data_IF_309567727711
#
_entry.id   IF_309567727711
#
_cell.length_a   1.000
_cell.length_b   1.000
_cell.length_c   1.000
_cell.angle_alpha   90.00
_cell.angle_beta   90.00
_cell.angle_gamma   90.00
#
_symmetry.space_group_name_H-M   'P 1'
#
loop_
_entity.id
_entity.type
_entity.pdbx_description
1 polymer ?
#
# COMPACT_ATOMS: atom_id res chain seq x y z
N UNK A 1 -10.96 2.87 16.68
CA UNK A 1 -9.85 2.02 16.44
C UNK A 1 -8.88 3.19 15.74
N UNK A 2 -7.42 3.58 16.41
CA UNK A 2 -7.22 4.59 15.50
C UNK A 2 -6.88 3.85 13.99
N UNK A 3 -6.52 4.54 13.05
CA UNK A 3 -5.88 4.28 11.74
C UNK A 3 -4.90 5.21 11.22
N UNK A 4 -3.64 3.78 11.27
CA UNK A 4 -2.91 4.63 10.87
C UNK A 4 -2.33 5.41 9.93
N UNK A 5 -1.24 6.45 9.20
CA UNK A 5 -0.81 7.08 8.53
C UNK A 5 -0.27 6.24 7.69
N UNK A 6 -0.37 6.17 6.35
CA UNK A 6 0.36 5.43 5.56
C UNK A 6 1.02 6.43 4.28
N UNK A 7 3.23 5.87 4.33
CA UNK A 7 3.24 6.16 3.28
C UNK A 7 3.78 5.42 2.32
N UNK A 8 3.73 5.67 1.10
CA UNK A 8 4.18 4.74 -0.03
C UNK A 8 4.94 4.99 -0.55
N UNK A 9 5.76 4.33 -0.86
CA UNK A 9 7.11 4.79 -1.88
C UNK A 9 7.21 3.41 -3.05
N UNK A 10 6.63 4.36 -4.12
CA UNK A 10 6.93 4.06 -5.53
C UNK A 10 7.91 4.69 -6.14
N UNK A 11 8.61 3.35 -6.84
CA UNK A 11 9.53 2.82 -7.59
C UNK A 11 9.54 2.08 -8.72
N UNK A 12 9.97 2.31 -9.37
CA UNK A 12 9.74 1.27 -11.07
C UNK A 12 11.40 1.13 -11.14
N UNK A 13 11.64 -0.38 -11.52
CA UNK A 13 13.21 -0.96 -11.21
C UNK A 13 12.94 -1.70 -12.39
N UNK A 14 14.31 -2.44 -12.84
CA UNK A 14 14.77 -3.20 -13.99
C UNK A 14 13.67 -4.57 -13.33
N UNK A 15 13.31 -5.54 -14.21
CA UNK A 15 12.80 -6.73 -13.47
C UNK A 15 13.77 -7.92 -14.39
N UNK A 16 14.82 -7.87 -13.50
CA UNK A 16 16.04 -8.83 -13.86
C UNK A 16 16.39 -9.89 -12.33
N UNK A 17 16.51 -10.95 -12.42
CA UNK A 17 17.53 -11.72 -11.38
C UNK A 17 17.95 -10.68 -10.17
N UNK A 18 18.98 -9.79 -10.60
CA UNK A 18 20.05 -8.64 -9.77
C UNK A 18 18.90 -8.00 -9.08
N UNK A 19 17.95 -7.30 -9.28
CA UNK A 19 16.93 -6.18 -8.89
C UNK A 19 16.47 -7.77 -7.39
N UNK A 20 15.92 -8.47 -8.10
CA UNK A 20 15.60 -9.28 -6.61
C UNK A 20 16.59 -9.45 -5.48
N UNK A 21 17.68 -10.05 -5.80
CA UNK A 21 18.72 -10.41 -5.46
C UNK A 21 19.23 -9.70 -4.20
N UNK A 22 19.07 -7.78 -4.80
CA UNK A 22 18.92 -6.66 -3.91
C UNK A 22 17.78 -6.39 -3.19
N UNK A 23 16.64 -6.79 -3.50
CA UNK A 23 15.79 -6.52 -2.33
C UNK A 23 15.72 -7.33 -1.12
N UNK A 24 16.28 -8.81 -1.56
CA UNK A 24 16.47 -9.45 0.29
C UNK A 24 17.71 -8.95 0.37
N UNK A 25 18.91 -8.32 0.00
CA UNK A 25 19.78 -7.70 0.96
C UNK A 25 20.12 -6.26 1.55
N UNK A 26 19.10 -5.92 0.78
CA UNK A 26 18.88 -4.43 1.26
C UNK A 26 17.23 -4.30 1.71
N UNK A 27 15.92 -4.67 1.71
CA UNK A 27 14.97 -4.37 1.93
C UNK A 27 14.93 -4.66 3.12
N UNK A 28 15.18 -5.64 3.87
CA UNK A 28 15.15 -5.78 5.18
C UNK A 28 15.65 -5.08 6.08
N UNK A 29 16.77 -4.22 5.54
CA UNK A 29 18.12 -3.43 6.17
C UNK A 29 17.12 -1.89 6.53
N UNK A 30 16.88 -1.61 5.91
CA UNK A 30 15.43 -0.29 5.24
C UNK A 30 14.36 -0.97 6.51
N UNK A 31 13.39 -1.84 6.19
CA UNK A 31 12.53 -2.32 7.18
C UNK A 31 13.32 -2.22 9.19
N UNK A 32 14.43 -2.71 8.78
CA UNK A 32 15.13 -2.77 10.20
C UNK A 32 15.60 -0.73 10.94
N UNK A 33 15.52 -0.28 9.67
CA UNK A 33 16.04 1.12 9.92
C UNK A 33 14.74 1.80 10.50
N UNK A 34 13.91 1.63 9.46
CA UNK A 34 12.64 2.08 9.79
C UNK A 34 11.85 2.18 11.50
N UNK A 35 12.07 0.83 11.49
CA UNK A 35 11.49 -0.20 13.01
C UNK A 35 12.24 1.13 14.32
N UNK A 36 13.48 1.50 14.16
CA UNK A 36 14.01 2.53 15.05
C UNK A 36 13.25 3.50 15.70
N UNK A 37 12.15 3.96 14.74
CA UNK A 37 11.34 4.83 15.24
C UNK A 37 9.67 4.23 16.02
N UNK A 38 10.01 4.99 17.38
CA UNK A 38 8.43 4.48 18.08
C UNK A 38 7.03 4.79 17.38
N UNK A 39 6.99 5.72 16.36
CA UNK A 39 5.68 6.25 15.69
C UNK A 39 5.43 5.02 14.62
N UNK A 40 6.70 3.99 14.19
CA UNK A 40 6.32 2.84 12.75
C UNK A 40 5.55 1.84 13.69
N UNK A 41 4.29 1.33 12.75
CA UNK A 41 3.65 0.48 13.28
C UNK A 41 3.54 -0.72 12.66
N UNK A 42 4.22 -0.64 11.37
CA UNK A 42 4.60 -1.76 10.50
C UNK A 42 4.45 -1.54 8.78
N UNK A 43 4.90 -2.36 8.07
CA UNK A 43 4.73 -2.10 6.59
C UNK A 43 4.30 -3.47 6.08
N UNK A 44 4.10 -2.89 4.49
CA UNK A 44 3.11 -4.01 3.67
C UNK A 44 4.22 -3.79 2.46
N UNK A 45 5.11 -4.49 1.38
CA UNK A 45 5.67 -4.53 0.61
C UNK A 45 5.18 -4.61 -0.64
N UNK A 46 4.78 -3.97 -1.71
CA UNK A 46 4.11 -4.84 -2.95
C UNK A 46 4.82 -4.93 -4.23
N UNK A 47 4.44 -5.90 -4.99
CA UNK A 47 5.30 -5.93 -6.10
C UNK A 47 3.83 -5.82 -7.25
N UNK A 48 4.07 -5.17 -8.27
CA UNK A 48 2.78 -5.04 -9.38
C UNK A 48 3.21 -6.09 -10.27
N UNK A 49 2.12 -7.06 -10.08
CA UNK A 49 2.34 -8.21 -11.16
C UNK A 49 1.67 -8.08 -12.11
N UNK A 50 0.46 -6.91 -12.55
CA UNK A 50 -0.40 -6.42 -13.64
C UNK A 50 -1.24 -5.75 -13.48
N UNK A 51 -2.10 -5.30 -14.09
CA UNK A 51 -3.25 -4.57 -14.02
C UNK A 51 -4.43 -5.35 -14.53
N UNK A 52 -5.66 -4.99 -13.90
CA UNK A 52 -7.18 -5.71 -14.44
C UNK A 52 -7.46 -5.19 -15.72
N UNK A 53 -7.95 -5.39 -16.51
CA UNK A 53 -7.75 -4.85 -17.77
C UNK A 53 -9.55 -4.44 -18.39
N UNK A 54 -10.02 -4.70 -17.02
CA UNK A 54 -11.47 -4.28 -17.41
C UNK A 54 -12.21 -5.12 -18.63
N UNK A 55 -12.05 -5.99 -19.09
CA UNK A 55 -12.60 -6.56 -20.68
C UNK A 55 -11.21 -6.17 -21.43
N UNK A 56 -11.76 -5.34 -22.49
CA UNK A 56 -11.09 -4.85 -23.38
C UNK A 56 -10.46 -3.85 -23.15
N UNK A 57 -10.75 -2.85 -22.69
CA UNK A 57 -10.56 -1.60 -22.09
C UNK A 57 -8.87 -1.09 -21.85
N UNK A 58 -7.93 -2.20 -21.65
CA UNK A 58 -6.88 -2.35 -21.80
C UNK A 58 -6.39 -3.75 -21.96
N UNK A 59 -6.82 -3.91 -23.13
CA UNK A 59 -6.43 -5.37 -24.03
C UNK A 59 -5.07 -5.91 -23.85
N UNK A 60 -4.37 -5.47 -23.83
CA UNK A 60 -2.88 -5.63 -23.65
C UNK A 60 -2.34 -6.25 -22.22
N UNK A 61 -3.35 -5.68 -21.15
CA UNK A 61 -3.18 -5.93 -20.16
C UNK A 61 -3.50 -7.16 -19.72
N UNK A 62 -2.88 -7.75 -18.49
CA UNK A 62 -3.38 -8.73 -17.64
C UNK A 62 -3.14 -9.18 -16.36
N UNK A 63 -3.81 -9.58 -15.15
CA UNK A 63 -3.32 -9.33 -14.23
C UNK A 63 -1.80 -9.93 -13.42
N UNK A 64 -1.52 -10.44 -14.44
CA UNK A 64 -0.35 -10.98 -14.02
C UNK A 64 0.57 -11.13 -15.71
N UNK A 65 1.60 -10.39 -15.54
CA UNK A 65 2.84 -9.83 -16.89
C UNK A 65 3.64 -9.66 -16.45
N UNK A 66 4.25 -10.29 -14.92
CA UNK A 66 5.50 -10.46 -14.47
C UNK A 66 6.50 -11.01 -15.18
N UNK A 67 5.96 -11.47 -15.92
CA UNK A 67 7.13 -12.42 -17.53
C UNK A 67 7.95 -12.02 -18.13
N UNK A 68 6.67 -10.86 -18.35
CA UNK A 68 6.54 -9.68 -19.76
C UNK A 68 6.84 -8.69 -19.64
N UNK A 69 7.04 -8.51 -18.42
CA UNK A 69 7.65 -6.74 -18.23
C UNK A 69 8.77 -6.59 -18.52
N UNK A 70 9.48 -5.80 -18.96
CA UNK A 70 10.49 -5.42 -18.81
C UNK A 70 11.32 -4.50 -17.56
N UNK A 71 9.99 -3.92 -16.79
CA UNK A 71 10.09 -3.31 -15.82
C UNK A 71 8.87 -3.96 -14.54
N UNK A 72 9.31 -3.29 -13.38
CA UNK A 72 8.38 -3.44 -12.36
C UNK A 72 8.36 -2.49 -11.51
N UNK A 73 6.55 -2.07 -10.81
CA UNK A 73 6.94 -1.20 -9.89
C UNK A 73 6.87 -2.20 -8.85
N UNK A 74 6.86 -1.28 -7.91
CA UNK A 74 7.34 -1.49 -6.21
C UNK A 74 6.12 -0.24 -5.73
N UNK A 75 5.57 -1.25 -4.32
CA UNK A 75 4.63 0.15 -3.91
C UNK A 75 4.91 -0.74 -2.42
N UNK A 76 6.10 -0.20 -1.34
CA UNK A 76 6.37 -0.05 0.12
C UNK A 76 5.22 0.80 0.72
N UNK A 77 4.78 0.06 1.38
CA UNK A 77 3.81 0.79 2.31
C UNK A 77 4.46 0.35 3.62
N UNK A 78 4.43 1.88 4.26
CA UNK A 78 5.06 1.99 5.63
C UNK A 78 4.03 2.81 6.85
N UNK A 79 3.13 2.05 7.68
CA UNK A 79 2.36 2.54 8.80
C UNK A 79 2.62 3.22 10.12
N UNK A 80 2.21 4.40 10.17
CA UNK A 80 2.77 5.33 10.99
C UNK A 80 1.40 5.81 12.36
N UNK A 81 2.11 6.13 13.51
CA UNK A 81 0.76 6.73 14.56
C UNK A 81 0.55 8.19 13.94
N UNK A 82 1.27 8.83 13.83
CA UNK A 82 1.39 10.30 12.96
C UNK A 82 2.24 10.12 11.70
N UNK A 83 1.44 10.56 10.39
CA UNK A 83 2.51 11.06 9.56
C UNK A 83 3.77 11.73 9.73
N UNK A 84 4.09 12.65 10.57
CA UNK A 84 4.47 13.27 10.94
C UNK A 84 5.94 12.15 11.60
N UNK A 85 5.74 11.02 12.28
CA UNK A 85 6.61 10.47 12.68
C UNK A 85 7.44 9.53 11.57
N UNK A 86 6.83 9.92 9.99
CA UNK A 86 7.35 8.96 8.98
C UNK A 86 8.77 9.98 8.72
N UNK A 87 8.07 11.59 8.76
CA UNK A 87 9.44 12.60 8.36
C UNK A 87 9.95 12.58 9.58
N UNK A 88 10.14 12.54 10.39
CA UNK A 88 11.38 12.51 11.66
C UNK A 88 12.23 11.34 11.67
N UNK A 89 11.29 9.97 11.37
CA UNK A 89 12.00 8.80 10.79
C UNK A 89 13.28 9.06 9.92
N UNK A 90 12.83 9.41 8.29
CA UNK A 90 13.75 9.60 7.60
C UNK A 90 14.71 10.50 7.69
N UNK A 91 14.55 12.14 8.82
CA UNK A 91 16.03 13.04 9.26
C UNK A 91 16.30 12.07 9.95
N UNK A 92 16.15 11.56 11.31
CA UNK A 92 17.09 11.00 12.06
C UNK A 92 17.99 10.14 11.72
N UNK A 93 17.47 8.97 10.65
CA UNK A 93 18.02 7.88 10.33
C UNK A 93 18.91 8.23 9.36
N UNK A 94 18.77 9.36 8.36
CA UNK A 94 19.34 9.89 7.00
C UNK A 94 20.32 8.56 6.59
N UNK A 95 21.63 9.39 6.99
CA UNK A 95 22.69 8.82 6.52
C UNK A 95 22.74 7.18 6.33
N UNK A 96 22.11 6.60 7.14
CA UNK A 96 21.12 5.35 6.66
C UNK A 96 20.67 4.78 5.64
N UNK A 97 19.75 5.19 5.83
CA UNK A 97 18.68 5.41 4.86
C UNK A 97 18.80 5.52 3.24
N UNK A 98 19.68 6.32 3.20
CA UNK A 98 20.46 7.21 1.98
C UNK A 98 21.04 6.25 1.53
N UNK A 99 22.33 5.59 2.37
CA UNK A 99 22.99 4.82 1.76
C UNK A 99 22.73 3.11 1.21
N UNK A 100 21.36 3.15 2.02
CA UNK A 100 20.73 1.69 1.95
C UNK A 100 19.84 1.92 0.26
N UNK A 101 18.95 3.06 0.60
CA UNK A 101 18.24 3.47 -0.79
C UNK A 101 19.03 3.40 -2.09
N UNK A 102 20.36 4.21 -1.70
CA UNK A 102 20.85 4.39 -2.92
C UNK A 102 22.10 3.29 -3.95
N UNK A 103 22.01 2.28 -2.68
CA UNK A 103 22.61 0.91 -3.39
C UNK A 103 21.65 -0.06 -4.03
N UNK A 104 20.49 0.81 -4.38
CA UNK A 104 19.62 0.28 -5.19
C UNK A 104 19.28 1.27 -6.75
N UNK A 105 20.14 2.45 -6.86
CA UNK A 105 20.17 3.31 -7.75
C UNK A 105 20.45 2.83 -9.29
N UNK A 106 21.48 1.33 -9.15
CA UNK A 106 21.41 0.66 -10.46
C UNK A 106 20.26 -0.09 -11.13
N UNK A 107 19.38 -0.23 -10.65
CA UNK A 107 18.37 -1.14 -10.88
C UNK A 107 17.32 -0.22 -11.16
N UNK A 108 16.93 1.02 -10.63
CA UNK A 108 15.68 2.29 -10.67
C UNK A 108 15.87 2.66 -11.63
N UNK A 109 14.51 2.91 -13.00
CA UNK A 109 14.15 3.76 -13.98
C UNK A 109 13.44 4.63 -13.58
N UNK A 110 12.68 4.92 -12.37
CA UNK A 110 11.75 6.01 -12.19
C UNK A 110 11.67 6.07 -10.37
N UNK A 111 11.25 7.11 -9.76
CA UNK A 111 11.09 7.06 -8.57
C UNK A 111 12.71 7.16 -7.81
N UNK A 112 12.46 7.16 -6.59
CA UNK A 112 11.47 7.56 -5.22
C UNK A 112 10.50 8.27 -5.57
N UNK A 113 9.15 7.93 -4.97
CA UNK A 113 8.16 8.99 -5.02
C UNK A 113 7.53 8.30 -3.85
N UNK A 114 7.21 9.12 -2.48
CA UNK A 114 6.53 8.81 -1.28
C UNK A 114 5.55 9.60 -1.41
N UNK A 115 4.01 9.14 -1.64
CA UNK A 115 2.70 10.02 -1.27
C UNK A 115 2.58 9.45 0.36
N UNK A 116 2.05 10.08 1.09
CA UNK A 116 1.50 10.56 2.30
C UNK A 116 0.06 10.08 2.34
N UNK A 117 -0.73 9.10 3.18
CA UNK A 117 -2.02 8.89 3.00
C UNK A 117 -2.82 8.77 4.29
N UNK A 118 -3.83 9.75 4.76
CA UNK A 118 -4.92 9.10 5.55
C UNK A 118 -5.54 7.90 5.23
N UNK A 119 -6.07 7.00 6.02
CA UNK A 119 -6.97 5.81 6.10
C UNK A 119 -7.95 6.23 6.07
N UNK A 120 -9.24 6.89 5.18
CA UNK A 120 -10.62 6.99 5.70
C UNK A 120 -11.53 6.29 6.26
N UNK A 121 -11.22 5.06 5.12
CA UNK A 121 -12.11 3.69 5.84
C UNK A 121 -11.19 2.63 6.13
N UNK A 122 -11.44 1.35 6.88
CA UNK A 122 -10.63 0.12 6.46
C UNK A 122 -11.79 -0.94 7.21
N UNK A 123 -11.47 -2.17 6.83
CA UNK A 123 -12.26 -3.43 7.25
C UNK A 123 -10.69 -4.54 6.97
N UNK A 124 -9.87 -4.25 7.40
CA UNK A 124 -9.01 -5.06 7.21
C UNK A 124 -8.36 -6.38 8.26
N UNK A 125 -8.84 -7.57 8.34
CA UNK A 125 -8.75 -8.43 9.19
C UNK A 125 -6.77 -8.83 9.52
N UNK A 126 -6.60 -9.37 10.68
CA UNK A 126 -5.19 -10.11 10.70
C UNK A 126 -5.30 -10.80 9.88
N UNK A 127 -4.01 -10.80 9.59
CA UNK A 127 -3.15 -12.17 8.67
C UNK A 127 -2.87 -13.21 9.74
N UNK A 128 -3.18 -14.32 8.87
CA UNK A 128 -3.03 -15.51 9.78
C UNK A 128 -2.68 -16.34 8.56
N UNK A 129 -1.79 -17.19 8.79
CA UNK A 129 -1.35 -18.48 8.01
C UNK A 129 -2.46 -19.31 7.82
N UNK A 130 -2.87 -20.90 7.00
CA UNK A 130 -3.43 -21.69 7.08
C UNK A 130 -3.40 -22.85 9.08
N UNK A 131 -2.19 -22.35 9.23
CA UNK A 131 -1.82 -23.52 10.53
C UNK A 131 -2.92 -22.50 11.79
N UNK A 132 -3.10 -21.58 11.49
CA UNK A 132 -3.68 -20.59 12.99
C UNK A 132 -4.90 -20.41 12.66
N UNK A 133 -5.66 -21.26 11.59
CA UNK A 133 -7.33 -20.87 11.88
C UNK A 133 -7.62 -21.26 12.95
N UNK A 134 -7.63 -22.78 13.62
CA UNK A 134 -7.59 -23.53 14.49
C UNK A 134 -7.55 -22.57 15.94
N UNK A 135 -6.34 -21.79 16.20
CA UNK A 135 -6.42 -20.86 17.23
C UNK A 135 -8.06 -19.75 16.91
N UNK A 136 -7.59 -18.96 15.88
CA UNK A 136 -8.40 -18.04 15.96
C UNK A 136 -9.78 -18.59 16.31
N UNK A 137 -9.91 -19.67 15.46
CA UNK A 137 -11.63 -20.00 15.94
C UNK A 137 -11.75 -20.23 17.26
N UNK A 138 -11.01 -20.80 18.15
CA UNK A 138 -10.89 -21.38 19.06
C UNK A 138 -11.27 -20.24 20.20
N UNK A 139 -10.38 -18.89 19.53
CA UNK A 139 -10.20 -17.89 20.55
C UNK A 139 -11.32 -16.90 20.62
N UNK A 140 -12.19 -16.80 19.03
CA UNK A 140 -13.59 -16.15 18.86
C UNK A 140 -14.86 -16.53 19.39
N UNK A 141 -14.53 -17.84 19.28
CA UNK A 141 -15.49 -18.90 20.03
C UNK A 141 -15.41 -18.42 22.05
N UNK A 142 -14.13 -18.70 22.40
CA UNK A 142 -14.16 -18.71 23.79
C UNK A 142 -14.68 -16.90 24.14
N UNK A 143 -14.49 -16.25 23.61
CA UNK A 143 -14.89 -15.02 23.18
C UNK A 143 -16.31 -14.24 23.52
N UNK A 144 -16.66 -15.32 22.49
CA UNK A 144 -18.54 -14.78 22.73
C UNK A 144 -18.34 -14.59 21.17
N UNK A 145 -17.45 -14.32 20.35
CA UNK A 145 -17.47 -13.37 19.25
C UNK A 145 -17.28 -14.29 17.80
N UNK A 146 -17.94 -15.21 17.82
CA UNK A 146 -17.99 -15.95 16.97
C UNK A 146 -18.56 -15.59 15.00
N UNK A 147 -19.25 -14.40 15.44
CA UNK A 147 -20.13 -14.15 14.28
C UNK A 147 -19.14 -12.92 13.61
N UNK A 148 -18.06 -12.27 14.01
CA UNK A 148 -16.90 -11.60 13.82
C UNK A 148 -15.68 -12.66 13.17
N UNK A 149 -15.67 -13.61 13.11
CA UNK A 149 -14.25 -14.28 12.67
C UNK A 149 -13.69 -13.93 10.95
N UNK A 150 -12.78 -13.65 10.65
CA UNK A 150 -12.57 -12.48 9.75
C UNK A 150 -12.07 -13.66 8.80
N UNK A 151 -11.97 -14.22 7.73
CA UNK A 151 -11.74 -14.96 6.47
C UNK A 151 -9.96 -15.06 6.68
N UNK A 152 -9.84 -16.18 6.54
CA UNK A 152 -8.00 -16.70 6.51
C UNK A 152 -7.22 -15.86 5.63
N UNK A 153 -6.65 -14.67 5.93
CA UNK A 153 -5.79 -13.33 4.98
C UNK A 153 -4.39 -13.76 5.25
N UNK A 154 -3.77 -14.75 4.30
CA UNK A 154 -2.99 -15.30 4.43
C UNK A 154 -1.30 -14.23 3.89
N UNK A 155 -0.76 -14.58 4.73
CA UNK A 155 0.78 -13.29 4.84
C UNK A 155 1.78 -13.86 3.22
N UNK A 156 2.43 -12.95 2.95
CA UNK A 156 4.12 -13.17 2.41
C UNK A 156 3.65 -14.19 0.99
N UNK A 157 2.93 -13.16 0.35
CA UNK A 157 2.62 -13.56 -0.95
C UNK A 157 1.79 -14.26 -1.28
N UNK A 158 0.91 -15.05 -0.57
CA UNK A 158 0.21 -15.87 -0.45
C UNK A 158 -1.32 -15.59 -0.85
N UNK A 159 -1.71 -14.36 -1.25
CA UNK A 159 -2.75 -13.48 -1.73
C UNK A 159 -2.85 -12.55 -2.33
N UNK A 160 -3.38 -11.67 -3.61
CA UNK A 160 -3.27 -10.80 -3.95
C UNK A 160 -4.36 -9.13 -3.59
N UNK A 161 -3.59 -8.05 -3.92
CA UNK A 161 -4.11 -6.87 -3.99
C UNK A 161 -4.66 -6.28 -4.75
N UNK A 162 -5.77 -5.49 -4.89
CA UNK A 162 -5.87 -5.07 -6.39
C UNK A 162 -6.14 -2.88 -5.99
N UNK A 163 -5.18 -2.64 -6.78
CA UNK A 163 -4.54 -1.12 -5.61
C UNK A 163 -5.62 -0.32 -7.19
N UNK A 164 -6.90 0.27 -6.64
CA UNK A 164 -7.28 1.28 -7.17
C UNK A 164 -7.30 2.78 -7.66
N UNK A 165 -6.44 3.55 -8.49
CA UNK A 165 -6.23 4.74 -8.15
C UNK A 165 -7.65 5.19 -9.06
N UNK A 166 -7.54 6.35 -8.37
CA UNK A 166 -9.21 7.17 -8.32
C UNK A 166 -8.83 9.23 -7.93
N UNK A 167 -8.80 9.96 -8.70
CA UNK A 167 -8.68 11.06 -8.72
C UNK A 167 -10.26 11.95 -8.60
N UNK A 168 -10.56 12.29 -8.00
CA UNK A 168 -12.14 13.38 -7.68
C UNK A 168 -12.05 14.37 -8.46
N UNK A 169 -13.25 14.74 -8.75
CA UNK A 169 -13.52 15.97 -9.48
C UNK A 169 -13.58 16.84 -7.86
N UNK A 170 -13.19 18.17 -7.76
CA UNK A 170 -13.94 19.17 -6.74
C UNK A 170 -14.76 19.41 -6.38
N UNK A 171 -14.94 19.47 -4.64
CA UNK A 171 -16.28 19.37 -4.23
C UNK A 171 -17.37 17.97 -4.28
N UNK A 172 -16.90 16.96 -4.89
CA UNK A 172 -17.37 15.68 -4.89
C UNK A 172 -16.81 14.53 -4.29
N UNK A 173 -15.67 15.25 -2.96
CA UNK A 173 -15.04 14.29 -2.23
C UNK A 173 -15.78 13.83 -1.36
N UNK A 174 -16.45 14.14 -0.89
CA UNK A 174 -17.75 13.70 -0.04
C UNK A 174 -18.45 12.79 -0.28
N UNK A 175 -19.20 12.93 -1.66
CA UNK A 175 -19.77 11.89 -2.48
C UNK A 175 -19.42 10.79 -2.84
N UNK A 176 -18.17 11.00 -2.95
CA UNK A 176 -16.77 9.74 -3.41
C UNK A 176 -16.70 8.58 -1.98
N UNK A 177 -16.75 9.27 -1.12
CA UNK A 177 -16.22 8.83 0.48
C UNK A 177 -17.57 8.15 1.02
N UNK A 178 -18.69 9.02 0.82
CA UNK A 178 -20.22 8.15 0.84
C UNK A 178 -20.78 7.53 0.69
N UNK A 179 -20.65 7.33 -0.38
CA UNK A 179 -20.53 6.42 -1.94
C UNK A 179 -19.82 4.78 -1.60
N UNK A 180 -18.37 4.81 -1.35
CA UNK A 180 -17.68 4.44 -1.15
C UNK A 180 -17.79 3.25 0.66
N UNK A 181 -18.48 4.04 1.53
CA UNK A 181 -18.78 3.62 2.57
C UNK A 181 -19.64 2.64 2.57
N UNK A 182 -20.38 2.92 1.45
CA UNK A 182 -21.94 2.01 0.84
C UNK A 182 -21.68 0.48 0.52
N UNK A 183 -20.56 1.02 -0.64
CA UNK A 183 -20.70 -0.22 -1.76
C UNK A 183 -19.26 -1.05 -1.18
N UNK A 184 -18.35 -0.86 -0.42
CA UNK A 184 -16.76 -1.82 0.12
C UNK A 184 -17.09 -2.79 1.19
N UNK A 185 -18.54 -2.27 2.20
CA UNK A 185 -18.88 -3.48 3.02
C UNK A 185 -19.58 -4.80 2.14
N UNK A 186 -20.17 -4.35 0.86
CA UNK A 186 -20.53 -5.27 -0.21
C UNK A 186 -20.06 -6.22 -0.13
N UNK A 187 -18.42 -6.05 -0.74
CA UNK A 187 -17.96 -6.78 -1.29
C UNK A 187 -17.38 -8.07 -0.20
N UNK A 188 -18.37 -8.30 1.15
CA UNK A 188 -17.88 -9.24 2.24
C UNK A 188 -18.50 -10.57 1.55
N UNK A 189 -19.80 -10.31 0.95
CA UNK A 189 -20.55 -11.52 -0.20
C UNK A 189 -20.01 -11.93 -0.95
N UNK A 190 -19.07 -11.29 -1.75
CA UNK A 190 -17.60 -11.75 -2.53
C UNK A 190 -16.84 -12.98 -2.19
N UNK A 191 -16.85 -13.89 -2.65
CA UNK A 191 -15.77 -15.12 -2.49
C UNK A 191 -14.41 -14.39 -2.64
N UNK A 192 -13.33 -15.11 -1.71
CA UNK A 192 -12.22 -14.45 -1.73
C UNK A 192 -11.83 -13.46 -1.73
N UNK A 193 -13.07 -11.96 -1.23
CA UNK A 193 -12.55 -11.38 -0.30
C UNK A 193 -11.81 -11.10 1.06
N UNK A 194 -10.91 -10.19 1.15
CA UNK A 194 -9.84 -10.55 2.23
C UNK A 194 -9.66 -9.04 3.30
N UNK A 195 -10.57 -8.07 2.45
CA UNK A 195 -10.75 -6.81 3.32
C UNK A 195 -10.09 -5.51 2.20
N UNK A 196 -10.41 -4.24 3.05
CA UNK A 196 -10.17 -3.30 2.37
C UNK A 196 -9.89 -1.99 3.11
N UNK A 197 -8.94 -1.32 2.80
CA UNK A 197 -9.13 -0.22 2.67
C UNK A 197 -8.86 1.60 1.81
N UNK A 198 -9.55 2.44 2.56
CA UNK A 198 -9.43 3.52 1.21
C UNK A 198 -8.48 5.07 1.78
N UNK A 199 -7.29 5.08 0.87
CA UNK A 199 -6.52 6.05 1.37
C UNK A 199 -6.58 7.14 0.59
N UNK A 200 -6.66 8.39 1.09
CA UNK A 200 -6.47 9.53 1.17
C UNK A 200 -5.24 10.33 1.12
N UNK A 201 -4.74 10.83 -0.25
CA UNK A 201 -3.49 11.32 -0.25
C UNK A 201 -3.70 12.87 -0.06
N UNK A 202 -2.46 12.93 1.36
CA UNK A 202 -2.58 14.49 2.46
C UNK A 202 -1.20 15.18 2.00
N UNK A 203 -0.14 14.43 1.19
CA UNK A 203 1.18 15.31 0.90
C UNK A 203 2.13 13.97 0.49
N UNK A 204 3.14 14.29 -0.12
CA UNK A 204 4.20 13.31 -0.07
C UNK A 204 5.60 14.34 0.88
N UNK A 205 6.14 13.02 0.63
CA UNK A 205 7.37 13.23 1.86
C UNK A 205 8.68 13.92 0.91
N UNK A 206 9.23 14.56 1.40
CA UNK A 206 10.40 15.23 0.19
C UNK A 206 11.45 14.45 0.47
N UNK A 207 12.07 14.12 1.22
CA UNK A 207 13.16 13.28 1.79
C UNK A 207 12.87 11.79 1.39
N UNK A 208 11.36 10.82 1.23
CA UNK A 208 11.24 9.77 0.92
C UNK A 208 11.77 9.79 -0.73
N UNK A 209 11.02 11.22 -0.93
CA UNK A 209 11.42 10.88 -2.93
C UNK A 209 12.50 11.86 -3.34
N UNK A 210 13.37 11.77 -2.30
CA UNK A 210 15.12 12.38 -2.73
C UNK A 210 14.73 13.49 -3.48
N UNK A 211 13.54 14.21 -3.13
CA UNK A 211 13.13 15.86 -3.33
C UNK A 211 14.03 16.51 -2.85
N UNK A 212 15.25 16.86 -3.11
CA UNK A 212 16.06 17.71 -2.09
C UNK A 212 16.39 18.99 -2.69
N UNK A 213 16.82 19.92 -1.84
CA UNK A 213 17.15 21.41 -1.76
C UNK A 213 18.25 21.18 -2.85
N UNK A 214 18.57 22.68 -4.06
CA UNK A 214 19.67 22.58 -4.99
C UNK A 214 20.73 21.86 -4.57
N UNK A 215 21.11 22.64 -3.25
CA UNK A 215 22.79 21.73 -2.89
C UNK A 215 22.89 20.54 -2.69
N UNK A 216 22.19 19.76 -1.98
CA UNK A 216 21.46 18.53 -1.52
C UNK A 216 21.31 17.74 -2.61
N UNK A 217 21.00 17.94 -3.70
CA UNK A 217 20.33 17.62 -5.02
C UNK A 217 21.78 17.31 -5.43
N UNK A 218 22.81 18.63 -5.75
CA UNK A 218 24.25 18.13 -6.16
C UNK A 218 24.87 16.98 -5.78
N UNK A 219 25.09 17.06 -3.88
CA UNK A 219 25.35 16.09 -3.30
C UNK A 219 25.04 14.47 -3.44
N UNK A 220 23.79 14.56 -4.08
CA UNK A 220 23.12 13.21 -4.29
C UNK A 220 23.66 12.51 -5.57
N UNK A 221 23.81 13.45 -6.44
CA UNK A 221 24.34 13.30 -7.70
C UNK A 221 25.96 13.22 -7.82
N UNK A 222 26.19 13.33 -7.14
CA UNK A 222 27.71 13.51 -6.98
C UNK A 222 28.07 12.38 -5.78
N UNK A 223 27.22 11.42 -5.57
CA UNK A 223 27.77 10.76 -4.18
C UNK A 223 28.37 9.52 -4.66
N UNK A 224 29.34 9.08 -4.29
CA UNK A 224 30.48 8.02 -4.56
C UNK A 224 29.36 6.49 -4.11
N UNK A 225 28.73 5.80 -4.56
CA UNK A 225 27.41 5.14 -3.95
C UNK A 225 27.30 5.34 -2.42
N UNK A 226 26.42 6.47 -1.82
CA UNK A 226 26.09 7.29 -0.90
C UNK A 226 26.64 7.34 0.12
N UNK A 227 28.25 7.28 -0.31
CA UNK A 227 29.30 7.23 1.58
C UNK A 227 29.21 8.86 1.87
N UNK A 228 29.19 9.53 0.63
CA UNK A 228 29.25 11.44 0.72
C UNK A 228 27.13 11.52 1.16
N UNK A 229 26.74 11.48 1.92
CA UNK A 229 25.57 11.87 2.66
C UNK A 229 25.44 13.24 2.35
N UNK A 230 24.59 13.59 1.68
CA UNK A 230 23.71 14.86 1.46
C UNK A 230 23.27 15.36 2.50
N UNK A 231 22.96 16.69 2.76
CA UNK A 231 22.38 17.30 4.10
C UNK A 231 20.91 16.54 3.71
N UNK A 232 19.85 16.70 4.79
CA UNK A 232 18.56 15.99 4.99
C UNK A 232 17.54 17.18 4.98
N UNK A 233 17.66 17.97 3.29
CA UNK A 233 16.74 19.42 3.57
C UNK A 233 16.31 18.95 2.19
N UNK A 234 14.82 18.27 2.85
CA UNK A 234 13.93 18.21 1.73
C UNK A 234 13.61 19.82 0.49
N UNK A 235 12.82 19.78 -0.50
CA UNK A 235 13.09 21.21 -1.49
C UNK A 235 11.00 22.00 -1.00
N UNK A 236 10.04 20.47 -0.34
CA UNK A 236 9.11 21.10 0.00
C UNK A 236 8.66 20.99 1.14
N UNK A 237 7.36 21.03 2.10
CA UNK A 237 6.63 20.41 3.43
C UNK A 237 5.63 19.44 2.49
N UNK A 238 5.30 18.52 3.71
CA UNK A 238 4.32 17.23 2.50
C UNK A 238 3.58 17.87 1.96
N UNK A 239 2.50 19.07 2.78
CA UNK A 239 1.37 19.38 2.21
C UNK A 239 1.20 20.29 1.15
N UNK A 240 2.42 21.00 0.88
CA UNK A 240 2.92 21.18 -0.22
C UNK A 240 2.55 20.71 -1.78
N UNK A 241 3.18 19.68 -1.28
CA UNK A 241 2.98 18.43 -2.40
C UNK A 241 1.48 17.35 -3.33
N UNK A 242 0.76 17.89 -2.08
CA UNK A 242 -0.95 17.58 -1.82
C UNK A 242 -1.32 17.55 -3.34
N UNK A 243 -1.88 16.49 -4.50
CA UNK A 243 -2.40 16.65 -5.17
C UNK A 243 -3.90 17.69 -5.27
N UNK A 244 -4.19 18.42 -6.28
CA UNK A 244 -5.38 18.93 -6.47
C UNK A 244 -5.95 18.40 -8.00
N UNK A 245 -6.69 17.62 -8.40
CA UNK A 245 -8.04 17.23 -7.52
C UNK A 245 -7.66 16.36 -6.70
N UNK A 246 -8.45 16.01 -5.77
CA UNK A 246 -7.73 15.20 -4.53
C UNK A 246 -7.71 13.62 -4.98
N UNK A 247 -6.69 12.67 -4.58
CA UNK A 247 -6.55 11.44 -5.10
C UNK A 247 -6.38 10.29 -4.05
N UNK A 248 -6.90 9.27 -4.35
CA UNK A 248 -7.94 7.99 -3.31
C UNK A 248 -7.38 7.08 -4.16
N UNK A 249 -6.41 5.89 -2.97
CA UNK A 249 -6.63 4.70 -3.60
C UNK A 249 -7.45 3.67 -3.16
N UNK A 250 -8.13 2.87 -3.61
CA UNK A 250 -9.21 2.13 -3.02
C UNK A 250 -8.15 0.66 -3.04
N UNK A 251 -7.63 0.27 -1.81
CA UNK A 251 -6.88 -1.05 -2.10
C UNK A 251 -7.80 -2.45 -1.24
N UNK A 252 -7.97 -3.54 -1.72
CA UNK A 252 -8.87 -4.41 -1.75
C UNK A 252 -8.08 -5.54 -1.93
N UNK A 253 -8.16 -6.87 -0.55
CA UNK A 253 -7.38 -7.74 -1.09
C UNK A 253 -8.21 -9.14 -0.78
N UNK A 254 -8.08 -9.76 -2.13
CA UNK A 254 -8.35 -11.28 -2.35
C UNK A 254 -7.11 -11.97 -2.29
N UNK A 255 -8.42 -13.52 -2.40
CA UNK A 255 -7.66 -14.92 -2.10
C UNK A 255 -6.78 -15.40 -3.31
N UNK A 256 -7.08 -14.70 -4.57
CA UNK A 256 -6.49 -15.09 -6.27
C UNK A 256 -7.00 -14.20 -7.08
N UNK A 257 -6.32 -13.84 -7.92
CA UNK A 257 -6.66 -13.29 -9.21
C UNK A 257 -8.18 -13.17 -9.69
N UNK A 258 -8.08 -14.49 -9.83
CA UNK A 258 -9.75 -14.92 -10.21
C UNK A 258 -10.76 -14.39 -9.36
N UNK A 259 -10.39 -14.73 -7.73
CA UNK A 259 -11.74 -13.70 -6.82
C UNK A 259 -10.88 -12.81 -7.23
N UNK A 260 -10.20 -11.73 -7.34
CA UNK A 260 -9.76 -10.06 -7.53
C UNK A 260 -11.14 -9.66 -8.71
N UNK A 261 -11.10 -10.52 -9.78
CA UNK A 261 -11.60 -10.22 -11.67
C UNK A 261 -13.19 -9.99 -10.86
N UNK A 262 -13.79 -11.54 -10.67
CA UNK A 262 -14.92 -11.63 -10.66
C UNK A 262 -15.85 -11.26 -9.45
N UNK A 263 -14.84 -10.76 -8.08
CA UNK A 263 -15.26 -9.84 -7.11
C UNK A 263 -15.41 -8.37 -7.70
N UNK A 264 -14.44 -7.84 -7.86
CA UNK A 264 -14.45 -6.60 -8.64
C UNK A 264 -14.99 -6.42 -9.61
N UNK A 265 -15.71 -7.41 -10.32
CA UNK A 265 -16.49 -7.82 -11.14
C UNK A 265 -18.39 -7.58 -11.18
N UNK A 266 -18.49 -7.66 -9.78
CA UNK A 266 -19.55 -7.32 -9.41
C UNK A 266 -20.18 -6.02 -9.51
N UNK A 267 -19.59 -5.32 -9.63
CA UNK A 267 -19.85 -3.72 -9.53
C UNK A 267 -20.29 -3.26 -11.17
N UNK A 268 -19.97 -3.98 -12.39
CA UNK A 268 -20.34 -4.71 -13.60
C UNK A 268 -21.50 -5.15 -13.69
N UNK A 269 -21.90 -6.96 -12.97
CA UNK A 269 -22.71 -8.05 -13.51
C UNK A 269 -23.62 -8.14 -12.44
N UNK A 270 -23.46 -7.14 -10.81
CA UNK A 270 -24.72 -6.89 -10.16
C UNK A 270 -25.69 -5.91 -10.45
N UNK A 271 -26.63 -5.84 -10.60
CA UNK A 271 -27.38 -4.30 -10.42
C UNK A 271 -27.29 -3.41 -9.60
N UNK A 272 -27.31 -4.41 -8.13
CA UNK A 272 -27.42 -3.95 -6.95
C UNK A 272 -25.97 -3.18 -6.53
N UNK A 273 -24.59 -3.50 -6.66
CA UNK A 273 -23.88 -3.16 -6.53
C UNK A 273 -23.20 -2.40 -7.59
N UNK A 274 -23.75 -2.31 -8.88
CA UNK A 274 -23.66 -1.07 -9.90
C UNK A 274 -24.16 0.00 -9.98
N UNK A 275 -25.60 -0.05 -9.15
CA UNK A 275 -26.59 1.06 -8.99
C UNK A 275 -25.52 2.30 -8.03
N UNK A 276 -24.74 1.38 -6.65
CA UNK A 276 -24.17 2.08 -6.05
C UNK A 276 -22.53 2.91 -6.71
N UNK A 277 -22.08 1.65 -7.81
CA UNK A 277 -20.38 2.14 -8.35
C UNK A 277 -20.42 3.64 -9.41
N UNK A 278 -22.07 3.15 -10.26
CA UNK A 278 -22.13 4.36 -11.06
C UNK A 278 -21.63 5.36 -10.32
N UNK A 279 -22.35 5.89 -9.75
CA UNK A 279 -22.22 7.31 -8.41
C UNK A 279 -21.28 7.37 -8.31
N UNK A 280 -20.18 6.43 -8.47
CA UNK A 280 -18.86 6.62 -7.57
C UNK A 280 -18.01 7.50 -8.67
N UNK A 281 -18.50 6.64 -10.18
CA UNK A 281 -17.75 7.30 -12.07
C UNK A 281 -18.60 8.11 -11.92
N UNK A 282 -19.86 8.77 -11.43
CA UNK A 282 -20.02 10.21 -12.25
C UNK A 282 -18.96 10.99 -10.87
N UNK A 283 -18.48 10.88 -10.21
CA UNK A 283 -17.17 11.76 -9.20
C UNK A 283 -16.11 11.88 -9.70
N UNK A 284 -15.61 11.36 -10.56
CA UNK A 284 -14.21 10.53 -11.22
C UNK A 284 -13.60 11.77 -12.34
N UNK A 285 -12.70 12.55 -12.29
CA UNK A 285 -11.74 12.81 -13.14
C UNK A 285 -10.68 11.45 -13.93
N UNK A 286 -10.43 10.58 -12.89
CA UNK A 286 -9.66 10.12 -13.78
C UNK A 286 -10.07 8.94 -12.22
N UNK A 287 -9.48 7.63 -13.27
CA UNK A 287 -9.90 5.69 -12.72
C UNK A 287 -11.46 5.71 -12.89
N UNK A 288 -11.60 4.35 -12.34
CA UNK A 288 -11.03 3.68 -11.81
C UNK A 288 -9.27 3.09 -12.72
N UNK A 289 -8.18 3.42 -12.37
CA UNK A 289 -7.10 2.15 -13.12
C UNK A 289 -6.52 1.26 -11.78
N UNK A 290 -6.61 -0.13 -11.84
CA UNK A 290 -6.82 -1.10 -11.14
C UNK A 290 -5.45 -1.85 -11.37
N UNK A 291 -4.07 -1.76 -10.61
CA UNK A 291 -2.85 -2.02 -10.59
C UNK A 291 -3.52 -3.67 -9.91
N UNK A 292 -2.50 -4.67 -10.15
CA UNK A 292 -2.63 -5.84 -9.47
C UNK A 292 -1.09 -6.26 -8.78
N UNK A 293 -1.21 -6.18 -7.30
CA UNK A 293 -0.22 -6.23 -6.77
C UNK A 293 0.03 -7.56 -5.40
N UNK A 294 0.86 -8.13 -5.65
CA UNK A 294 1.77 -9.44 -4.52
C UNK A 294 2.20 -8.72 -3.55
N UNK A 295 1.44 -8.82 -1.86
CA UNK A 295 2.08 -8.73 -0.80
C UNK A 295 3.16 -9.24 -0.01
N UNK A 296 4.27 -8.79 -0.63
CA UNK A 296 6.16 -10.29 -0.87
C UNK A 296 6.53 -10.06 0.80
N UNK A 297 6.42 -9.16 1.05
CA UNK A 297 7.28 -8.82 2.43
C UNK A 297 6.51 -8.18 3.30
N UNK A 298 6.28 -8.17 4.61
CA UNK A 298 5.17 -7.57 5.43
C UNK A 298 5.27 -8.06 6.93
N UNK A 299 5.69 -6.51 7.89
CA UNK A 299 5.37 -6.86 8.96
C UNK A 299 3.56 -6.48 9.59
N UNK A 300 3.05 -7.93 9.54
CA UNK A 300 1.98 -7.91 9.79
C UNK A 300 0.88 -6.97 11.13
N UNK A 301 2.05 -6.83 11.86
CA UNK A 301 1.61 -6.36 13.38
C UNK A 301 1.02 -4.87 12.85
N UNK A 302 0.87 -4.41 11.76
CA UNK A 302 0.41 -3.12 11.22
C UNK A 302 -1.33 -3.58 11.95
N UNK A 303 -1.75 -4.32 11.26
CA UNK A 303 -3.32 -4.63 11.53
C UNK A 303 -3.38 -5.06 12.96
N UNK A 304 -2.28 -5.24 13.98
CA UNK A 304 -2.79 -5.44 15.31
C UNK A 304 -2.85 -4.02 15.82
N UNK A 305 -2.21 -2.84 15.58
CA UNK A 305 -2.36 -1.51 15.48
C UNK A 305 -3.76 -1.49 15.18
N UNK A 306 -4.20 -1.30 13.79
CA UNK A 306 -5.34 -0.75 13.44
C UNK A 306 -6.65 -1.70 14.04
N UNK A 307 -6.31 -2.89 14.52
CA UNK A 307 -8.02 -3.36 15.12
C UNK A 307 -7.42 -3.28 16.33
N UNK A 308 -6.85 -2.76 17.01
CA UNK A 308 -6.06 -2.37 18.65
C UNK A 308 -5.99 -4.03 19.35
N UNK A 309 -5.59 -5.49 18.41
CA UNK A 309 -6.17 -6.75 18.78
C UNK A 309 -4.46 -7.11 18.93
N UNK A 310 -3.78 -7.67 19.96
CA UNK A 310 -2.74 -8.60 20.25
C UNK A 310 -2.83 -9.67 20.26
N UNK A 311 -2.51 -11.01 19.43
CA UNK A 311 -3.00 -12.56 19.18
C UNK A 311 -1.70 -12.80 20.51
N UNK A 312 -0.33 -12.13 20.24
CA UNK A 312 0.77 -12.77 21.40
C UNK A 312 0.68 -12.62 22.74
N UNK A 313 -0.71 -11.87 23.61
CA UNK A 313 -1.29 -11.52 24.81
C UNK A 313 -1.72 -13.07 25.35
N UNK A 314 -2.05 -13.99 24.20
CA UNK A 314 -2.68 -15.37 24.53
C UNK A 314 -2.03 -16.27 24.32
N UNK A 315 -1.35 -16.48 24.48
CA UNK A 315 -0.15 -17.65 24.57
C UNK A 315 0.96 -17.15 25.90
N UNK A 316 0.73 -17.53 27.15
CA UNK A 316 1.15 -18.22 28.03
C UNK A 316 0.16 -18.56 29.23
#
# INVERSE_FOLDING_TARGET
MPKPYVAINQVIVKNEPKTFEMFQSVGPKVCMTTARHKGFVGFQNHIEIGVVPMGTRYGAAKMDMLKENTTMGLFQYTMWKDWKDHEEMHKQNWSSLFRLCYSCMSQVVWGPWEPLYEVTMADMPLNTEMTDFTVMVGQKFASGDALSLPPISQPYGKRVVTYGEHVVKEGMEKEFEETLGKLLPMFKRAPGFLGYMVLKEIGASALGSLQLSAKSWHQMLESANGMDVPDPNGNFAPEQARNKPQRYVVHMEWSSTDAAMFGLGRVFLSPEYREIHDQIVDTLVYGPYIRVLNPVMEGSFWREYLNEVNLQKATW
#
